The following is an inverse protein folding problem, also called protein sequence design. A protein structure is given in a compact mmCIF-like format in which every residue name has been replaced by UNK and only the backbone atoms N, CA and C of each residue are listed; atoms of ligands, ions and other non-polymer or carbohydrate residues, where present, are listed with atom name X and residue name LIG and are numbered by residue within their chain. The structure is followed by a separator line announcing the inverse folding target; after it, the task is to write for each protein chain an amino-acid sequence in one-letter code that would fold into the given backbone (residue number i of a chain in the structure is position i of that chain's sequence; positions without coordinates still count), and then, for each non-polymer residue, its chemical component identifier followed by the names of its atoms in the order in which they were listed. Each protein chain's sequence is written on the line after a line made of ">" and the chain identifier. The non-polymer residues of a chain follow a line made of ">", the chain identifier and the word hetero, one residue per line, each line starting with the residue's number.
data_IF_684622481603
#
_entry.id   IF_684622481603
#
_cell.length_a   1.000
_cell.length_b   1.000
_cell.length_c   1.000
_cell.angle_alpha   90.00
_cell.angle_beta   90.00
_cell.angle_gamma   90.00
#
_symmetry.space_group_name_H-M   'P 1'
#
loop_
_entity.id
_entity.type
_entity.pdbx_description
1 polymer ?
#
# COMPACT_ATOMS: atom_id res chain seq x y z
N UNK A 1 28.83 18.77 -11.89
CA UNK A 1 27.61 18.81 -12.42
C UNK A 1 26.53 17.83 -11.26
N UNK A 2 25.42 18.10 -10.72
CA UNK A 2 24.45 17.56 -10.01
C UNK A 2 24.65 15.66 -9.82
N UNK A 3 24.25 15.75 -11.60
CA UNK A 3 24.71 14.24 -11.68
C UNK A 3 25.81 13.21 -11.36
N UNK A 4 26.95 14.04 -11.18
CA UNK A 4 28.12 13.37 -11.22
C UNK A 4 28.04 13.22 -9.47
N UNK A 5 27.13 13.49 -8.43
CA UNK A 5 26.90 12.59 -7.05
C UNK A 5 25.99 11.87 -7.36
N UNK A 6 26.56 10.90 -6.47
CA UNK A 6 25.49 9.96 -5.76
C UNK A 6 25.66 9.92 -4.27
N UNK A 7 24.64 9.81 -3.77
CA UNK A 7 24.23 9.26 -2.44
C UNK A 7 23.56 7.58 -1.82
N UNK A 8 24.39 6.84 -1.82
CA UNK A 8 24.44 6.16 -1.46
C UNK A 8 24.07 5.33 0.11
N UNK A 9 22.56 4.94 0.54
CA UNK A 9 22.45 4.79 1.82
C UNK A 9 22.02 2.64 1.96
N UNK A 10 22.86 3.00 3.18
CA UNK A 10 22.49 1.76 4.10
C UNK A 10 21.34 0.89 4.26
N UNK A 11 20.29 2.26 4.91
CA UNK A 11 19.11 2.31 5.46
C UNK A 11 18.28 2.97 4.75
N UNK A 12 17.39 2.94 3.54
CA UNK A 12 16.73 3.34 2.44
C UNK A 12 15.59 3.90 3.21
N UNK A 13 14.79 3.25 4.88
CA UNK A 13 13.62 3.95 5.38
C UNK A 13 14.16 4.95 5.95
N UNK A 14 15.53 4.84 7.02
CA UNK A 14 15.55 5.95 7.78
C UNK A 14 16.22 7.11 6.82
N UNK A 15 17.43 7.07 5.82
CA UNK A 15 17.74 7.74 5.58
C UNK A 15 16.80 8.98 4.22
N UNK A 16 15.99 7.80 3.48
CA UNK A 16 15.09 8.69 2.08
C UNK A 16 15.09 9.82 2.32
N UNK A 17 12.95 10.21 3.39
CA UNK A 17 12.70 10.72 3.51
C UNK A 17 13.19 12.47 3.61
N UNK A 18 14.57 11.69 5.04
CA UNK A 18 14.74 13.14 5.19
C UNK A 18 15.95 14.01 4.09
N UNK A 19 16.87 12.79 3.54
CA UNK A 19 17.52 13.45 2.67
C UNK A 19 16.95 13.99 1.10
N UNK A 20 15.77 13.53 1.06
CA UNK A 20 14.93 14.04 -0.14
C UNK A 20 14.11 15.63 0.77
N UNK A 21 13.85 15.69 1.42
CA UNK A 21 13.52 16.98 2.08
C UNK A 21 14.86 17.86 2.81
N UNK A 22 15.79 17.36 2.93
CA UNK A 22 16.78 18.55 2.76
C UNK A 22 17.39 19.20 1.77
N UNK A 23 17.82 18.42 0.73
CA UNK A 23 18.01 18.66 -0.78
C UNK A 23 16.83 19.22 -1.62
N UNK A 24 16.01 19.66 -1.55
CA UNK A 24 14.24 20.17 -1.35
C UNK A 24 14.63 21.91 -0.93
N UNK A 25 14.77 21.00 0.47
CA UNK A 25 14.79 23.12 0.45
C UNK A 25 16.24 23.68 0.41
N UNK A 26 17.49 22.69 0.06
CA UNK A 26 18.39 23.59 -0.48
C UNK A 26 18.54 23.80 -2.02
N UNK A 27 17.21 23.56 -2.78
CA UNK A 27 17.29 24.06 -4.16
C UNK A 27 17.85 22.95 -5.22
N UNK A 28 18.30 21.93 -4.44
CA UNK A 28 19.18 20.52 -5.18
C UNK A 28 18.16 19.73 -5.93
N UNK A 29 18.65 19.70 -7.25
CA UNK A 29 17.64 18.58 -8.01
C UNK A 29 17.59 17.30 -7.31
N UNK A 30 16.93 16.19 -6.73
CA UNK A 30 17.37 14.66 -6.16
C UNK A 30 16.56 13.47 -7.24
N UNK A 31 17.26 12.65 -7.63
CA UNK A 31 16.43 11.52 -8.25
C UNK A 31 16.77 10.25 -7.34
N UNK A 32 15.27 9.95 -6.75
CA UNK A 32 15.52 8.43 -5.82
C UNK A 32 15.22 7.58 -7.10
N UNK A 33 16.02 6.72 -7.34
CA UNK A 33 16.17 5.26 -8.50
C UNK A 33 14.80 3.81 -7.81
N UNK A 34 14.77 4.14 -6.45
CA UNK A 34 13.70 3.36 -5.57
C UNK A 34 12.73 3.32 -6.48
N UNK A 35 12.34 1.83 -6.56
CA UNK A 35 10.73 1.62 -7.04
C UNK A 35 10.17 1.63 -5.33
N UNK A 36 8.95 2.74 -5.81
CA UNK A 36 7.85 2.59 -4.08
C UNK A 36 7.28 1.78 -4.57
N UNK A 37 6.74 0.56 -3.45
CA UNK A 37 6.13 -0.43 -3.49
C UNK A 37 4.29 0.47 -3.76
N UNK A 38 4.15 -0.20 -4.95
CA UNK A 38 2.31 -0.19 -4.90
C UNK A 38 1.37 0.05 -3.61
N UNK A 39 1.95 -0.83 -2.97
CA UNK A 39 0.92 -1.47 -1.52
C UNK A 39 1.09 -0.37 -0.58
N UNK A 40 1.96 0.97 -0.81
CA UNK A 40 1.81 1.92 0.15
C UNK A 40 0.96 3.06 -0.33
N UNK A 41 0.19 2.97 -1.62
CA UNK A 41 -0.08 4.35 -1.92
C UNK A 41 -1.79 4.50 -1.53
N UNK A 42 -2.20 5.26 -1.43
CA UNK A 42 -3.91 5.38 -0.54
C UNK A 42 -5.12 4.79 -1.62
N UNK A 43 -4.82 4.78 -3.02
CA UNK A 43 -5.72 3.96 -3.73
C UNK A 43 -5.43 2.39 -3.48
N UNK A 44 -4.55 1.70 -3.49
CA UNK A 44 -4.09 0.45 -2.92
C UNK A 44 -4.39 -0.02 -1.96
N UNK A 45 -3.95 0.86 -0.71
CA UNK A 45 -4.23 0.80 0.65
C UNK A 45 -6.20 1.14 0.77
N UNK A 46 -7.04 1.19 -0.08
CA UNK A 46 -8.20 1.59 0.47
C UNK A 46 -9.06 0.54 -0.94
N UNK A 47 -8.27 0.22 -1.57
CA UNK A 47 -8.97 -1.24 -2.20
C UNK A 47 -9.08 -2.38 -1.16
N UNK A 48 -7.53 -2.65 -0.93
CA UNK A 48 -7.03 -3.66 0.02
C UNK A 48 -7.70 -4.06 1.15
N UNK A 49 -8.21 -2.60 1.63
CA UNK A 49 -9.05 -2.29 3.08
C UNK A 49 -10.62 -2.54 2.36
N UNK A 50 -11.11 -2.43 1.30
CA UNK A 50 -12.29 -2.39 0.69
C UNK A 50 -12.40 -4.12 1.02
N UNK A 51 -11.64 -4.93 -0.09
CA UNK A 51 -11.23 -6.26 -0.28
C UNK A 51 -11.46 -7.19 0.92
N UNK A 52 -10.67 -6.54 2.25
CA UNK A 52 -10.50 -7.29 3.20
C UNK A 52 -11.92 -7.50 4.03
N UNK A 53 -12.52 -6.01 4.23
CA UNK A 53 -13.72 -5.89 4.47
C UNK A 53 -15.06 -6.49 4.58
N UNK A 54 -14.53 -6.74 3.13
CA UNK A 54 -15.79 -7.71 2.44
C UNK A 54 -16.36 -8.98 3.03
N UNK A 55 -14.66 -9.77 3.71
CA UNK A 55 -14.68 -10.60 3.71
C UNK A 55 -15.62 -11.52 4.94
N UNK A 56 -15.46 -10.63 6.09
CA UNK A 56 -16.01 -10.33 7.72
C UNK A 56 -16.97 -9.32 8.29
N UNK A 57 -16.56 -8.29 7.20
CA UNK A 57 -17.24 -7.15 7.69
C UNK A 57 -16.41 -6.60 9.10
N UNK A 58 -15.13 -6.54 9.54
CA UNK A 58 -14.32 -6.17 10.80
C UNK A 58 -14.23 -4.77 10.93
N UNK A 59 -14.13 -4.08 11.92
CA UNK A 59 -14.01 -2.64 11.97
C UNK A 59 -12.90 -1.95 11.39
N UNK A 60 -12.08 -2.69 11.61
CA UNK A 60 -10.65 -2.26 11.45
C UNK A 60 -10.54 -2.31 9.57
N UNK A 61 -10.77 -3.19 8.97
CA UNK A 61 -11.20 -2.64 7.59
C UNK A 61 -11.97 -2.10 6.83
N UNK A 62 -13.24 -2.23 7.45
CA UNK A 62 -14.24 -1.50 6.64
C UNK A 62 -13.58 0.48 7.48
N UNK A 63 -13.49 0.66 8.55
CA UNK A 63 -13.25 1.98 8.83
C UNK A 63 -11.96 2.33 8.27
N UNK A 64 -10.95 1.61 8.16
CA UNK A 64 -9.74 1.82 6.51
C UNK A 64 -10.08 2.39 5.62
N UNK A 65 -10.93 1.52 4.97
CA UNK A 65 -11.52 1.89 3.19
C UNK A 65 -12.53 3.11 3.68
N UNK A 66 -13.57 3.56 4.82
CA UNK A 66 -14.34 4.30 5.05
C UNK A 66 -13.27 5.99 5.23
N UNK A 67 -12.03 5.69 6.00
CA UNK A 67 -11.38 6.78 6.47
C UNK A 67 -10.24 7.15 4.80
N UNK A 68 -10.61 6.25 3.44
CA UNK A 68 -9.57 6.86 2.82
C UNK A 68 -10.23 7.69 1.77
N UNK A 69 -8.89 8.59 0.88
CA UNK A 69 -9.84 9.67 -0.40
C UNK A 69 -10.82 8.94 -0.97
N UNK A 70 -10.90 7.30 -1.36
CA UNK A 70 -11.86 7.03 -2.13
C UNK A 70 -12.90 6.51 -1.43
N UNK A 71 -13.57 7.03 -0.36
CA UNK A 71 -14.59 7.00 0.62
C UNK A 71 -15.70 7.80 -0.26
N UNK A 72 -16.64 7.04 -0.04
CA UNK A 72 -17.99 7.31 -0.61
C UNK A 72 -18.79 9.06 0.17
N UNK A 73 -18.03 9.26 1.62
CA UNK A 73 -18.49 10.16 2.55
C UNK A 73 -17.16 10.92 2.87
N UNK A 74 -17.46 12.25 3.61
CA UNK A 74 -16.76 13.09 4.49
C UNK A 74 -15.93 12.47 5.40
N UNK A 75 -15.34 13.12 5.49
CA UNK A 75 -14.49 12.89 7.12
C UNK A 75 -15.53 12.94 8.17
N UNK A 76 -16.32 14.16 8.35
CA UNK A 76 -16.88 14.07 9.39
C UNK A 76 -18.01 12.79 9.61
N UNK A 77 -18.57 12.90 8.24
CA UNK A 77 -19.53 11.65 8.58
C UNK A 77 -18.83 10.39 8.89
N UNK A 78 -17.59 9.71 8.35
CA UNK A 78 -16.86 9.01 8.95
C UNK A 78 -16.59 9.25 10.17
N UNK A 79 -15.87 10.04 10.70
CA UNK A 79 -16.31 9.99 12.41
C UNK A 79 -17.12 9.83 13.24
N UNK A 80 -18.37 10.21 12.32
CA UNK A 80 -19.74 9.97 13.40
C UNK A 80 -20.12 8.64 13.29
N UNK A 81 -19.82 7.95 12.04
CA UNK A 81 -20.34 6.51 11.68
C UNK A 81 -19.02 5.65 12.41
N UNK A 82 -17.89 5.57 12.47
CA UNK A 82 -16.85 5.44 13.80
C UNK A 82 -17.10 5.49 14.87
N UNK A 83 -17.74 6.99 15.26
CA UNK A 83 -18.49 6.74 16.94
C UNK A 83 -19.01 5.66 17.12
N UNK A 84 -20.19 5.53 16.49
CA UNK A 84 -21.43 4.58 16.93
C UNK A 84 -20.61 3.29 16.78
N UNK A 85 -19.94 3.33 15.32
CA UNK A 85 -19.85 1.76 15.28
C UNK A 85 -19.03 1.40 16.41
N UNK A 86 -17.64 1.92 17.25
CA UNK A 86 -16.93 1.66 18.51
C UNK A 86 -17.89 1.76 19.65
N UNK A 87 -19.10 2.50 20.15
CA UNK A 87 -19.59 2.45 21.06
C UNK A 87 -20.30 1.56 21.31
N UNK A 88 -21.15 1.04 20.26
CA UNK A 88 -21.94 0.18 20.26
C UNK A 88 -21.16 -1.58 19.83
N UNK A 89 -19.73 -2.08 19.38
CA UNK A 89 -19.63 -2.45 18.93
C UNK A 89 -19.99 -3.37 17.52
N UNK A 90 -19.96 -2.52 16.78
CA UNK A 90 -20.59 -2.72 15.22
C UNK A 90 -19.93 -4.16 14.13
N UNK A 91 -20.40 -5.08 14.37
CA UNK A 91 -18.99 -6.07 13.88
C UNK A 91 -20.05 -6.51 12.87
N UNK A 92 -19.17 -7.77 11.87
CA UNK A 92 -20.12 -8.59 10.95
C UNK A 92 -21.44 -7.66 9.61
N UNK A 93 -22.43 -8.82 9.98
CA UNK A 93 -23.39 -8.52 9.27
C UNK A 93 -24.30 -7.17 9.76
N UNK A 94 -24.18 -7.01 11.59
CA UNK A 94 -24.45 -5.74 12.07
C UNK A 94 -24.48 -4.24 10.77
N UNK A 95 -23.31 -4.18 9.86
CA UNK A 95 -22.87 -3.01 9.20
C UNK A 95 -23.92 -3.21 8.30
N UNK A 96 -24.51 -4.82 7.62
CA UNK A 96 -25.21 -4.08 6.56
C UNK A 96 -26.77 -3.99 7.05
N UNK A 97 -27.54 -4.28 8.17
CA UNK A 97 -28.31 -4.43 8.73
C UNK A 97 -28.78 -2.84 9.56
N UNK A 98 -30.23 -2.03 9.46
CA UNK A 98 -30.32 -0.45 10.19
C UNK A 98 -30.12 -1.06 11.35
N UNK A 99 -29.16 -0.06 12.40
CA UNK A 99 -28.82 0.88 13.35
C UNK A 99 -30.36 1.03 14.07
N UNK A 100 -30.39 0.45 15.82
CA UNK A 100 -31.44 0.66 16.67
C UNK A 100 -31.31 1.36 17.84
N UNK A 101 -29.82 1.33 18.08
CA UNK A 101 -29.25 1.64 19.40
C UNK A 101 -29.67 3.33 19.72
N UNK A 102 -29.40 3.58 20.62
CA UNK A 102 -29.56 5.48 20.91
C UNK A 102 -28.33 6.03 20.48
N UNK A 103 -28.18 6.84 19.65
CA UNK A 103 -26.68 7.59 19.05
C UNK A 103 -26.29 8.01 20.21
N UNK A 104 -26.85 8.29 21.16
CA UNK A 104 -25.92 9.26 22.91
C UNK A 104 -25.73 7.97 23.22
N UNK A 105 -25.96 7.11 23.49
CA UNK A 105 -25.57 6.09 24.35
C UNK A 105 -26.69 5.21 25.31
N UNK A 106 -26.12 4.60 26.08
CA UNK A 106 -27.00 3.83 27.16
C UNK A 106 -27.55 4.37 28.16
N UNK A 107 -29.08 4.08 28.46
CA UNK A 107 -29.60 4.92 29.84
C UNK A 107 -30.23 6.18 29.37
N UNK A 108 -30.78 6.63 28.11
CA UNK A 108 -31.66 7.92 27.66
C UNK A 108 -33.22 7.44 27.06
N UNK A 109 -34.04 8.04 27.18
CA UNK A 109 -34.59 7.59 26.30
C UNK A 109 -34.97 8.22 25.04
N UNK A 110 -35.12 6.92 24.10
CA UNK A 110 -35.45 7.77 22.59
C UNK A 110 -36.26 8.74 22.71
N UNK A 111 -36.00 10.49 22.34
CA UNK A 111 -36.64 11.57 21.94
C UNK A 111 -36.62 11.88 20.59
N UNK A 112 -37.45 12.56 19.94
CA UNK A 112 -37.70 12.43 18.54
C UNK A 112 -36.42 13.20 17.54
N UNK A 113 -35.69 13.81 18.20
CA UNK A 113 -34.68 14.60 17.81
C UNK A 113 -33.48 13.32 17.71
N UNK A 114 -33.18 12.27 18.49
CA UNK A 114 -32.64 10.97 18.23
C UNK A 114 -32.90 9.80 17.41
N UNK A 115 -34.48 9.86 16.82
CA UNK A 115 -34.80 9.28 16.36
C UNK A 115 -34.21 9.85 15.02
N UNK A 116 -34.21 11.24 14.67
CA UNK A 116 -33.71 11.90 13.18
C UNK A 116 -32.36 11.47 12.92
N UNK A 117 -31.45 11.73 14.31
CA UNK A 117 -29.96 11.74 14.25
C UNK A 117 -30.03 10.12 14.27
N UNK A 118 -30.40 8.80 14.60
CA UNK A 118 -30.76 7.61 13.86
C UNK A 118 -30.87 7.47 13.02
N UNK A 119 -31.88 8.07 12.04
CA UNK A 119 -32.44 7.90 10.57
C UNK A 119 -30.93 8.58 10.00
N UNK A 120 -30.80 9.47 10.45
CA UNK A 120 -29.30 10.45 9.80
C UNK A 120 -28.23 9.17 9.53
N UNK A 121 -27.70 8.74 10.87
CA UNK A 121 -27.00 7.61 11.26
C UNK A 121 -26.93 6.51 9.78
N UNK A 122 -28.24 6.23 9.97
CA UNK A 122 -28.47 4.54 9.18
C UNK A 122 -28.37 5.24 7.32
N UNK A 123 -28.62 6.74 7.06
CA UNK A 123 -28.91 7.12 5.68
C UNK A 123 -26.48 6.95 5.28
N UNK A 124 -26.19 7.44 6.34
CA UNK A 124 -24.54 7.62 6.10
C UNK A 124 -24.05 5.70 6.31
N UNK A 125 -24.55 5.40 7.08
CA UNK A 125 -24.31 3.65 6.70
C UNK A 125 -24.23 3.64 4.98
N UNK A 126 -25.40 3.42 5.24
CA UNK A 126 -25.94 2.75 3.78
C UNK A 126 -25.02 3.05 2.73
N UNK A 127 -24.83 4.67 2.60
CA UNK A 127 -24.16 5.19 1.59
C UNK A 127 -22.40 4.37 1.94
N UNK A 128 -22.05 4.40 3.11
CA UNK A 128 -21.01 3.67 3.50
C UNK A 128 -21.13 2.30 2.96
N UNK A 129 -21.86 1.49 2.85
CA UNK A 129 -21.42 -0.18 3.21
C UNK A 129 -22.08 -0.43 1.97
N UNK A 130 -22.61 0.34 0.62
CA UNK A 130 -23.56 0.61 -0.25
C UNK A 130 -22.40 -0.66 -1.40
N UNK A 131 -21.24 0.30 -1.66
CA UNK A 131 -20.32 -0.13 -2.67
C UNK A 131 -19.74 -1.49 -2.33
N UNK A 132 -18.94 -1.59 -0.52
CA UNK A 132 -19.01 -2.80 -0.05
C UNK A 132 -19.83 -4.06 -0.11
N UNK A 133 -20.88 -3.83 -0.27
CA UNK A 133 -22.08 -5.13 -0.41
C UNK A 133 -22.03 -5.17 -1.96
N UNK A 134 -22.05 -4.21 -2.71
CA UNK A 134 -21.90 -4.72 -3.76
C UNK A 134 -20.45 -5.02 -4.61
N UNK A 135 -19.69 -5.04 -4.02
CA UNK A 135 -18.66 -6.06 -4.20
C UNK A 135 -18.45 -7.03 -3.23
N UNK A 136 -19.07 -7.75 -2.32
CA UNK A 136 -18.88 -8.76 -1.42
C UNK A 136 -20.61 -9.91 -2.16
N UNK A 137 -21.41 -9.46 -2.90
CA UNK A 137 -22.04 -9.98 -3.74
C UNK A 137 -21.44 -10.19 -4.74
N UNK A 138 -20.86 -9.75 -5.65
CA UNK A 138 -20.06 -10.07 -7.06
C UNK A 138 -19.08 -10.95 -6.30
N UNK A 139 -18.14 -11.04 -5.71
CA UNK A 139 -17.70 -12.14 -5.23
C UNK A 139 -17.72 -13.18 -4.48
N UNK A 140 -19.10 -13.29 -3.97
CA UNK A 140 -20.02 -14.51 -3.72
C UNK A 140 -20.37 -15.29 -4.95
N UNK A 141 -21.09 -14.25 -6.05
CA UNK A 141 -21.44 -15.42 -7.17
C UNK A 141 -20.54 -16.07 -8.26
N UNK A 142 -19.20 -14.65 -7.56
CA UNK A 142 -18.02 -15.22 -8.63
C UNK A 142 -17.38 -16.90 -8.77
N UNK A 143 -17.62 -17.43 -9.38
CA UNK A 143 -16.76 -18.86 -9.69
C UNK A 143 -15.26 -18.97 -9.70
N UNK A 144 -14.99 -17.93 -10.93
CA UNK A 144 -13.54 -17.89 -11.37
C UNK A 144 -12.81 -16.81 -11.21
N UNK A 145 -11.36 -16.72 -11.36
CA UNK A 145 -10.78 -15.70 -11.06
C UNK A 145 -10.78 -14.02 -11.99
N UNK A 146 -11.07 -14.69 -13.39
CA UNK A 146 -12.08 -13.88 -14.12
C UNK A 146 -12.86 -12.65 -13.64
N UNK A 147 -13.99 -13.73 -12.97
CA UNK A 147 -15.38 -13.07 -11.98
C UNK A 147 -14.56 -12.25 -11.41
N UNK A 148 -13.85 -12.96 -10.55
CA UNK A 148 -13.83 -11.93 -9.60
C UNK A 148 -12.89 -10.58 -9.67
N UNK A 149 -11.78 -10.66 -10.42
CA UNK A 149 -11.11 -9.91 -11.41
C UNK A 149 -12.05 -8.84 -11.67
N UNK A 150 -13.22 -9.43 -12.85
CA UNK A 150 -14.07 -8.19 -12.92
C UNK A 150 -14.97 -7.67 -11.82
N UNK A 151 -14.98 -7.95 -10.15
CA UNK A 151 -15.69 -7.92 -9.58
C UNK A 151 -15.09 -6.42 -8.96
N UNK A 152 -13.58 -6.55 -8.60
CA UNK A 152 -12.76 -5.75 -8.32
C UNK A 152 -12.33 -4.47 -9.33
N UNK A 153 -12.59 -4.50 -10.63
CA UNK A 153 -12.66 -3.83 -11.48
C UNK A 153 -13.45 -2.60 -11.54
N UNK A 154 -14.87 -3.55 -11.73
CA UNK A 154 -15.98 -2.54 -10.95
C UNK A 154 -16.66 -1.78 -9.81
N UNK A 155 -15.51 -2.30 -8.68
CA UNK A 155 -15.41 -1.68 -8.06
C UNK A 155 -14.76 -0.08 -7.80
N UNK A 156 -13.63 -0.27 -8.55
CA UNK A 156 -12.70 1.09 -8.81
C UNK A 156 -13.42 2.05 -9.98
N UNK A 157 -14.59 1.12 -10.95
CA UNK A 157 -15.01 2.64 -11.27
C UNK A 157 -15.92 2.74 -10.75
N UNK A 158 -17.02 2.21 -9.90
CA UNK A 158 -17.56 2.55 -9.10
C UNK A 158 -17.15 3.84 -8.04
N UNK A 159 -15.88 3.58 -8.04
CA UNK A 159 -15.01 4.76 -6.89
C UNK A 159 -14.52 5.66 -7.32
N UNK A 160 -14.90 6.00 -9.22
CA UNK A 160 -14.09 6.90 -9.85
C UNK A 160 -12.50 6.90 -9.57
N UNK A 161 -11.91 6.00 -9.73
CA UNK A 161 -10.49 5.80 -8.87
C UNK A 161 -9.68 6.62 -10.12
N UNK A 162 -9.87 6.03 -11.54
CA UNK A 162 -9.21 6.92 -12.55
C UNK A 162 -9.62 8.20 -12.47
N UNK A 163 -10.41 8.62 -12.53
CA UNK A 163 -10.47 10.34 -12.79
C UNK A 163 -9.85 10.88 -11.05
N UNK A 164 -10.05 10.18 -9.76
CA UNK A 164 -9.30 10.75 -8.69
C UNK A 164 -8.36 10.79 -9.12
N UNK A 165 -7.73 9.84 -9.01
CA UNK A 165 -5.98 9.88 -9.65
C UNK A 165 -5.68 10.83 -10.52
N UNK A 166 -6.43 10.88 -11.88
CA UNK A 166 -6.43 11.77 -12.74
C UNK A 166 -6.16 13.57 -12.07
N UNK A 167 -6.84 13.17 -11.72
CA UNK A 167 -7.13 14.69 -10.46
C UNK A 167 -6.11 15.05 -9.52
N UNK A 168 -5.81 14.10 -9.08
CA UNK A 168 -4.50 13.99 -8.09
C UNK A 168 -3.32 14.42 -8.72
N UNK A 169 -3.07 13.90 -9.81
CA UNK A 169 -2.28 14.03 -10.92
C UNK A 169 -1.80 15.71 -11.06
N UNK A 170 -2.64 15.84 -11.62
CA UNK A 170 -2.96 17.34 -12.09
C UNK A 170 -2.79 18.34 -11.00
N UNK A 171 -2.78 17.98 -10.00
CA UNK A 171 -2.98 18.81 -8.83
C UNK A 171 -0.82 19.09 -8.49
N UNK A 172 -0.52 17.47 -8.44
CA UNK A 172 1.05 17.42 -7.96
C UNK A 172 1.61 17.94 -9.13
N UNK A 173 1.07 17.78 -10.28
CA UNK A 173 1.76 18.65 -11.82
C UNK A 173 1.94 20.07 -10.91
N UNK A 174 0.66 20.80 -11.01
CA UNK A 174 0.62 22.39 -10.43
C UNK A 174 1.53 22.83 -9.52
N UNK A 175 1.25 21.48 -8.86
CA UNK A 175 2.31 22.07 -7.65
C UNK A 175 4.03 22.26 -7.95
N UNK A 176 4.28 21.46 -9.19
CA UNK A 176 5.48 21.45 -9.31
C UNK A 176 6.24 20.38 -9.06
N UNK A 177 5.59 19.15 -8.56
CA UNK A 177 5.90 17.85 -7.94
C UNK A 177 5.84 16.63 -9.24
N UNK A 178 6.54 16.79 -9.91
CA UNK A 178 6.94 16.03 -11.20
C UNK A 178 7.22 14.29 -10.97
N UNK A 179 8.04 14.46 -10.40
CA UNK A 179 8.10 12.70 -9.99
C UNK A 179 6.69 12.14 -9.55
N UNK A 180 6.54 13.07 -8.65
CA UNK A 180 4.97 12.60 -7.70
C UNK A 180 3.66 12.01 -8.72
N UNK A 181 3.42 13.06 -9.14
CA UNK A 181 2.92 13.22 -10.54
C UNK A 181 2.90 11.94 -11.89
N UNK A 182 4.10 11.82 -11.97
CA UNK A 182 4.61 10.60 -12.77
C UNK A 182 4.57 9.07 -11.66
N UNK A 183 4.46 9.08 -10.85
CA UNK A 183 4.92 7.87 -9.74
C UNK A 183 3.10 8.14 -9.55
N UNK A 184 1.88 8.95 -9.87
CA UNK A 184 0.26 8.54 -9.29
C UNK A 184 -0.26 8.29 -10.79
N UNK A 185 0.19 8.59 -11.84
CA UNK A 185 0.14 8.13 -13.49
C UNK A 185 0.08 6.75 -13.71
N UNK A 186 1.51 6.27 -13.15
CA UNK A 186 1.64 5.03 -13.19
C UNK A 186 1.29 4.23 -12.37
N UNK A 187 0.53 4.55 -11.72
CA UNK A 187 -0.33 3.47 -10.61
C UNK A 187 -1.46 2.86 -11.29
N UNK A 188 -2.18 3.79 -12.08
CA UNK A 188 -3.69 3.42 -12.15
C UNK A 188 -3.21 1.97 -13.44
N UNK A 189 -1.99 1.99 -13.88
CA UNK A 189 -1.75 1.25 -15.18
C UNK A 189 -0.96 0.00 -14.07
N UNK A 190 -0.65 0.26 -13.47
CA UNK A 190 0.04 -1.00 -12.41
C UNK A 190 -0.81 -1.85 -11.83
N UNK A 191 -1.64 -0.91 -11.49
CA UNK A 191 -3.20 -2.03 -10.52
C UNK A 191 -3.67 -2.63 -11.93
N UNK A 192 -4.07 -1.93 -12.83
CA UNK A 192 -4.46 -3.13 -14.12
C UNK A 192 -3.77 -4.00 -14.27
N UNK A 193 -2.34 -3.50 -14.62
CA UNK A 193 -1.23 -4.91 -15.17
C UNK A 193 -1.56 -6.06 -13.93
N UNK A 194 -1.64 -5.78 -13.06
CA UNK A 194 -1.71 -6.83 -11.90
C UNK A 194 -3.04 -7.60 -11.94
N UNK A 195 -4.08 -7.27 -12.26
CA UNK A 195 -5.51 -7.68 -12.42
C UNK A 195 -5.59 -8.74 -13.65
N UNK A 196 -4.67 -7.76 -14.70
CA UNK A 196 -4.68 -8.84 -15.98
C UNK A 196 -3.75 -9.65 -15.79
N UNK A 197 -2.41 -9.64 -14.82
CA UNK A 197 -1.71 -10.95 -14.66
C UNK A 197 -2.55 -12.34 -13.76
N UNK A 198 -3.05 -11.58 -12.92
CA UNK A 198 -4.01 -12.91 -12.01
C UNK A 198 -4.97 -13.07 -13.11
N UNK A 199 -5.84 -12.67 -14.19
CA UNK A 199 -6.69 -13.14 -15.35
C UNK A 199 -6.11 -14.15 -16.16
N UNK A 200 -4.57 -13.59 -16.72
CA UNK A 200 -3.83 -14.35 -18.02
C UNK A 200 -3.47 -15.91 -16.82
N UNK A 201 -3.11 -15.72 -15.69
CA UNK A 201 -2.24 -16.78 -15.43
C UNK A 201 -3.34 -17.56 -14.43
N UNK A 202 -4.61 -17.60 -13.99
CA UNK A 202 -5.40 -17.70 -13.05
C UNK A 202 -7.09 -18.02 -13.40
N UNK A 203 -7.30 -17.21 -14.04
CA UNK A 203 -8.56 -16.38 -14.92
C UNK A 203 -9.43 -17.95 -15.11
N UNK A 204 -9.14 -19.13 -15.22
CA UNK A 204 -9.97 -19.93 -15.60
C UNK A 204 -9.89 -20.81 -13.94
N UNK A 205 -9.00 -20.73 -13.06
CA UNK A 205 -9.02 -21.34 -11.73
C UNK A 205 -10.41 -20.92 -11.32
N UNK A 206 -10.59 -22.04 -10.06
CA UNK A 206 -11.77 -21.67 -9.09
C UNK A 206 -11.21 -21.05 -8.25
N UNK A 207 -11.02 -19.90 -6.88
CA UNK A 207 -10.44 -20.19 -5.90
C UNK A 207 -11.35 -19.03 -5.09
N UNK A 208 -11.38 -19.81 -3.94
CA UNK A 208 -12.34 -19.22 -2.58
C UNK A 208 -11.74 -17.50 -2.43
N UNK A 209 -12.58 -16.92 -2.12
CA UNK A 209 -12.63 -15.39 -2.10
C UNK A 209 -11.70 -15.10 -1.31
N UNK A 210 -11.24 -15.32 -0.22
CA UNK A 210 -10.19 -14.90 0.77
C UNK A 210 -9.00 -15.12 0.20
N UNK A 211 -8.50 -16.70 -0.11
CA UNK A 211 -7.42 -17.01 -0.93
C UNK A 211 -6.82 -15.97 -2.25
N UNK A 212 -7.76 -15.96 -3.03
CA UNK A 212 -8.12 -14.49 -4.44
C UNK A 212 -7.46 -12.85 -3.44
N UNK A 213 -8.40 -12.53 -2.43
CA UNK A 213 -7.68 -11.27 -1.49
C UNK A 213 -5.98 -12.10 -1.35
N UNK A 214 -5.84 -12.82 -0.20
CA UNK A 214 -4.34 -12.99 -0.22
C UNK A 214 -3.52 -12.86 -1.34
N UNK A 215 -3.78 -14.01 -2.67
CA UNK A 215 -2.80 -13.65 -3.73
C UNK A 215 -2.91 -12.32 -4.12
N UNK A 216 -4.23 -11.68 -4.50
CA UNK A 216 -3.91 -10.43 -4.88
C UNK A 216 -3.30 -8.97 -4.54
N UNK A 217 -3.20 -9.36 -2.59
CA UNK A 217 -2.72 -8.20 -1.62
C UNK A 217 -0.80 -9.01 -1.95
N UNK A 218 -0.49 -10.14 -1.77
CA UNK A 218 0.75 -9.99 -2.26
C UNK A 218 1.65 -9.83 -3.78
N UNK A 219 0.61 -10.36 -4.44
CA UNK A 219 1.03 -9.36 -5.79
C UNK A 219 1.28 -8.08 -5.93
N UNK A 220 0.34 -7.16 -5.28
CA UNK A 220 0.58 -5.78 -5.12
C UNK A 220 1.43 -5.40 -4.38
N UNK A 221 1.85 -5.96 -3.24
CA UNK A 221 3.62 -5.89 -2.32
C UNK A 221 4.32 -6.36 -3.04
N UNK A 222 4.11 -6.88 -4.15
CA UNK A 222 5.45 -7.32 -4.67
C UNK A 222 5.74 -6.51 -6.46
N UNK A 223 4.78 -5.80 -6.54
CA UNK A 223 4.29 -4.44 -7.74
C UNK A 223 5.03 -3.05 -7.62
N UNK A 224 5.99 -3.02 -8.03
CA UNK A 224 6.73 -1.18 -7.97
C UNK A 224 6.66 -0.74 -9.05
N UNK A 225 6.41 0.66 -8.69
CA UNK A 225 6.30 2.11 -9.98
C UNK A 225 7.10 2.57 -9.74
N UNK A 226 8.43 2.49 -10.63
CA UNK A 226 9.97 3.11 -11.50
C UNK A 226 9.17 4.95 -11.75
N UNK A 227 9.94 5.74 -11.13
CA UNK A 227 10.17 6.73 -11.89
C UNK A 227 11.29 7.03 -12.54
N UNK A 228 11.13 8.00 -13.55
CA UNK A 228 11.81 8.57 -14.51
C UNK A 228 12.26 9.65 -13.75
N UNK A 229 13.18 9.84 -14.11
CA UNK A 229 13.89 11.08 -13.74
C UNK A 229 13.87 12.44 -14.70
N UNK A 230 12.89 13.04 -13.64
CA UNK A 230 12.51 14.68 -15.17
C UNK A 230 13.66 15.88 -15.30
N UNK A 231 14.53 15.11 -14.38
CA UNK A 231 15.70 16.50 -14.17
C UNK A 231 16.93 15.47 -14.88
N UNK A 232 17.55 16.04 -16.13
CA UNK A 232 18.83 14.85 -16.45
C UNK A 232 20.01 15.49 -15.52
N UNK A 233 20.03 16.69 -14.72
CA UNK A 233 21.23 17.06 -14.20
C UNK A 233 20.70 16.93 -12.21
N UNK A 234 20.45 15.51 -11.85
CA UNK A 234 20.06 15.21 -10.16
C UNK A 234 21.07 14.84 -9.48
N UNK A 235 21.15 15.00 -8.44
CA UNK A 235 22.12 14.00 -7.33
C UNK A 235 20.96 12.59 -7.30
N UNK A 236 21.84 11.34 -7.50
CA UNK A 236 20.52 10.47 -6.99
C UNK A 236 21.26 9.90 -5.75
N UNK A 237 19.64 9.50 -5.41
CA UNK A 237 19.77 9.12 -4.19
C UNK A 237 19.69 7.36 -5.01
N UNK A 238 20.17 6.39 -3.25
CA UNK A 238 20.16 4.89 -4.31
C UNK A 238 20.63 3.82 -3.10
N UNK A 239 20.63 2.75 -3.36
CA UNK A 239 21.03 1.83 -2.27
C UNK A 239 22.33 1.34 -2.78
N UNK A 240 23.01 0.40 -2.31
CA UNK A 240 24.12 -0.58 -2.53
C UNK A 240 23.95 -1.30 -3.56
N UNK A 241 22.79 -2.28 -3.43
CA UNK A 241 22.59 -3.06 -4.34
C UNK A 241 22.73 -2.66 -5.60
N UNK A 242 21.41 -1.48 -5.72
CA UNK A 242 21.41 -0.68 -7.02
C UNK A 242 22.75 0.49 -7.68
N UNK A 243 23.40 0.05 -7.00
CA UNK A 243 24.67 0.98 -7.11
C UNK A 243 25.81 0.26 -8.71
N UNK A 244 25.07 -1.05 -9.16
CA UNK A 244 26.29 -1.73 -9.78
C UNK A 244 26.92 -1.45 -10.69
N UNK A 245 25.91 -0.47 -11.67
CA UNK A 245 25.87 -0.40 -13.09
C UNK A 245 26.53 1.05 -12.97
N UNK A 246 26.34 1.97 -12.46
CA UNK A 246 26.93 3.30 -12.46
C UNK A 246 28.39 3.96 -12.60
N UNK A 247 28.55 4.49 -13.31
CA UNK A 247 30.01 5.86 -13.08
C UNK A 247 29.68 6.81 -11.93
N UNK A 248 30.13 6.99 -11.23
CA UNK A 248 29.64 7.81 -10.31
C UNK A 248 31.11 8.52 -9.84
N UNK A 249 31.40 10.24 -9.99
CA UNK A 249 32.43 10.78 -9.91
C UNK A 249 32.64 10.70 -8.25
N UNK A 250 31.46 11.22 -7.34
CA UNK A 250 31.74 10.96 -6.20
C UNK A 250 30.66 10.87 -5.52
N UNK A 251 30.99 9.67 -4.63
CA UNK A 251 30.17 8.81 -3.91
C UNK A 251 30.18 9.36 -2.47
N UNK A 252 28.74 9.43 -1.72
CA UNK A 252 28.45 9.85 -0.37
C UNK A 252 27.99 8.47 0.27
N UNK A 253 28.71 8.13 0.85
CA UNK A 253 27.30 6.46 1.63
C UNK A 253 26.90 6.94 3.05
N UNK A 254 26.15 7.09 3.23
CA UNK A 254 25.23 7.79 4.61
C UNK A 254 25.27 5.94 5.29
N UNK A 255 25.35 6.34 6.73
CA UNK A 255 24.80 5.14 7.36
C UNK A 255 25.93 3.73 7.31
N UNK A 256 27.26 4.44 6.55
CA UNK A 256 28.41 3.56 6.80
C UNK A 256 28.86 2.88 8.47
N UNK A 257 27.92 2.86 9.31
CA UNK A 257 28.32 2.27 10.44
C UNK A 257 28.91 0.71 10.85
N UNK A 258 29.40 0.15 11.65
CA UNK A 258 29.64 -0.89 12.51
C UNK A 258 28.68 -2.08 12.31
N UNK A 259 28.38 -3.33 11.88
CA UNK A 259 27.55 -4.10 11.91
C UNK A 259 26.46 -3.92 10.56
N UNK A 260 26.46 -2.73 10.17
CA UNK A 260 25.58 -2.25 8.87
C UNK A 260 26.12 -2.30 7.36
N UNK A 261 27.74 -1.81 7.79
CA UNK A 261 28.36 -1.69 6.31
C UNK A 261 30.04 -2.48 6.58
N UNK A 262 30.66 -3.42 6.82
CA UNK A 262 29.91 -4.32 5.79
C UNK A 262 29.12 -5.16 7.08
N UNK A 263 27.74 -5.45 6.25
CA UNK A 263 26.90 -6.31 7.02
C UNK A 263 27.66 -7.70 7.16
N UNK A 264 27.35 -7.61 8.75
CA UNK A 264 27.60 -9.15 9.49
C UNK A 264 26.79 -10.01 8.96
N UNK A 265 27.06 -11.05 7.92
CA UNK A 265 26.57 -12.15 7.61
C UNK A 265 27.16 -13.19 8.59
N UNK A 266 26.24 -13.36 9.45
CA UNK A 266 26.98 -14.46 10.65
C UNK A 266 26.39 -15.72 9.58
N UNK A 267 27.43 -16.61 9.08
CA UNK A 267 27.57 -17.70 8.37
C UNK A 267 26.20 -18.85 8.98
N UNK A 268 25.48 -19.20 9.52
CA UNK A 268 24.31 -19.21 9.92
C UNK A 268 23.92 -21.35 10.25
N UNK A 269 25.45 -21.47 10.42
CA UNK A 269 25.86 -22.77 10.29
C UNK A 269 26.46 -23.45 11.48
N UNK A 270 26.39 -24.74 11.56
CA UNK A 270 26.82 -25.51 13.25
C UNK A 270 28.24 -25.20 13.00
N UNK A 271 29.34 -24.60 11.80
CA UNK A 271 30.87 -24.41 11.89
C UNK A 271 30.89 -23.23 11.58
N UNK A 272 31.71 -22.30 12.74
CA UNK A 272 32.17 -21.39 12.42
C UNK A 272 33.33 -21.38 11.32
N UNK A 273 33.86 -20.25 10.49
CA UNK A 273 34.88 -20.16 9.51
C UNK A 273 36.46 -20.98 9.94
N UNK A 274 36.81 -20.25 11.36
CA UNK A 274 37.82 -21.10 11.53
C UNK A 274 38.01 -22.56 11.73
N UNK A 275 36.71 -22.91 12.49
CA UNK A 275 36.20 -24.51 12.83
C UNK A 275 35.92 -25.17 10.86
N UNK A 276 35.68 -24.29 9.90
CA UNK A 276 35.41 -24.85 8.36
C UNK A 276 36.69 -25.60 8.21
N UNK A 277 38.20 -23.96 8.36
CA UNK A 277 39.15 -24.00 7.77
C UNK A 277 40.08 -25.21 8.31
N UNK A 278 39.55 -25.60 9.63
CA UNK A 278 40.48 -26.19 10.50
C UNK A 278 40.02 -28.07 9.88
N UNK A 279 38.86 -27.65 9.62
CA UNK A 279 38.51 -29.20 9.31
C UNK A 279 38.98 -29.17 7.45
N UNK A 280 38.94 -28.55 7.12
CA UNK A 280 39.90 -28.84 5.49
C UNK A 280 41.07 -29.00 5.90
N UNK A 281 42.10 -28.14 6.75
CA UNK A 281 43.46 -29.12 6.91
C UNK A 281 43.66 -30.36 7.24
N UNK A 282 42.29 -30.97 7.88
CA UNK A 282 42.03 -32.24 8.41
C UNK A 282 41.66 -33.29 7.20
N UNK A 283 41.54 -32.64 6.00
CA UNK A 283 41.19 -33.43 4.64
C UNK A 283 39.29 -33.91 4.53
N UNK A 284 38.40 -32.86 5.71
CA UNK A 284 36.94 -33.24 5.22
C UNK A 284 36.99 -32.01 4.31
N UNK A 285 36.43 -32.64 2.92
CA UNK A 285 35.39 -32.17 1.87
C UNK A 285 34.21 -31.02 2.46
N UNK A 286 34.53 -29.76 2.78
CA UNK A 286 32.71 -28.70 3.18
C UNK A 286 32.55 -28.17 1.79
N UNK A 287 31.57 -27.95 1.65
CA UNK A 287 31.29 -26.98 0.42
C UNK A 287 31.96 -25.35 0.71
N UNK A 288 32.11 -24.74 -0.26
CA UNK A 288 32.86 -23.35 0.09
C UNK A 288 31.55 -22.84 1.15
N UNK A 289 32.06 -21.98 1.94
CA UNK A 289 31.44 -21.10 2.24
C UNK A 289 30.58 -19.88 1.44
N UNK A 290 29.50 -19.40 1.66
CA UNK A 290 28.84 -18.09 1.01
C UNK A 290 29.77 -16.96 0.75
#
# INVERSE_FOLDING_TARGET
>A
RYRDFTVCMTDEAAYRLPMQTLFSRAGIPVYCASSAPVAQNPLIVALLSAMQAVLRYEPGPVLAFLKSEFSPLCEADCDTLEHYAYYWGIRGSAWEKPWQLHPCGLGQPMEPEDEAALQALNALREQAVAPLRTLRLALAKARTVDEQVRAIAALLETLDAAGRLQTQQDALEQAGQAQRAQECGQLYEALISALEQMDQVLGAASLETELFVQLFSMLLHNTSVGSIPSVCDAVQLTTLPMLRHRRTRVLLVLGANDGLLPAFSDPGGLLADPERQKLRSLGVELSPGR
#
